data_IF_471227535136
#
_entry.id   IF_471227535136
#
_cell.length_a   1.000
_cell.length_b   1.000
_cell.length_c   1.000
_cell.angle_alpha   90.00
_cell.angle_beta   90.00
_cell.angle_gamma   90.00
#
_symmetry.space_group_name_H-M   'P 1'
#
loop_
_entity.id
_entity.type
_entity.pdbx_description
1 polymer ?
#
# COMPACT_ATOMS: atom_id res chain seq x y z
N UNK A 1 1.63 9.39 -18.78
CA UNK A 1 1.72 8.34 -17.68
C UNK A 1 0.96 7.44 -17.49
N UNK A 2 1.43 6.00 -17.60
CA UNK A 2 0.44 4.76 -17.22
C UNK A 2 0.01 4.73 -15.57
N UNK A 3 -1.27 4.71 -14.96
CA UNK A 3 -1.47 4.93 -13.58
C UNK A 3 -2.12 3.61 -13.33
N UNK A 4 -2.13 2.93 -14.10
CA UNK A 4 -2.32 1.21 -13.66
C UNK A 4 -1.11 0.22 -13.61
N UNK A 5 -0.63 -0.29 -12.28
CA UNK A 5 -0.02 -0.78 -11.77
C UNK A 5 -0.14 -2.71 -11.51
N UNK A 6 0.85 -3.16 -11.23
CA UNK A 6 0.74 -4.51 -10.73
C UNK A 6 0.96 -4.72 -9.47
N UNK A 7 0.09 -4.97 -8.24
CA UNK A 7 0.80 -5.36 -7.35
C UNK A 7 0.18 -6.27 -6.65
N UNK A 8 1.38 -6.32 -5.99
CA UNK A 8 2.10 -7.81 -5.67
C UNK A 8 1.04 -7.95 -3.92
N UNK A 9 0.14 -9.01 -4.28
CA UNK A 9 -0.24 -8.42 -2.46
C UNK A 9 0.19 -9.61 -1.41
N UNK A 10 0.59 -8.93 -0.03
CA UNK A 10 1.08 -9.35 0.21
C UNK A 10 -0.08 -9.72 1.22
N UNK A 11 -0.81 -9.27 2.07
CA UNK A 11 -1.90 -9.16 3.25
C UNK A 11 -3.21 -9.04 2.57
N UNK A 12 -3.72 -9.48 2.61
CA UNK A 12 -5.27 -9.38 2.16
C UNK A 12 -6.63 -8.77 3.15
N UNK A 13 -7.40 -7.61 2.51
CA UNK A 13 -8.24 -7.40 3.34
C UNK A 13 -8.94 -8.30 4.39
N UNK A 14 -9.25 -7.21 5.69
CA UNK A 14 -9.65 -7.87 6.81
C UNK A 14 -8.65 -8.77 7.43
N UNK A 15 -6.98 -8.85 6.88
CA UNK A 15 -6.16 -9.78 8.14
C UNK A 15 -5.69 -9.14 8.72
N UNK A 16 -5.63 -9.46 9.92
CA UNK A 16 -4.76 -9.36 11.32
C UNK A 16 -3.11 -9.91 11.23
N UNK A 17 -2.98 -10.99 10.70
CA UNK A 17 -1.73 -11.46 9.82
C UNK A 17 -0.65 -10.42 8.87
N UNK A 18 -0.21 -10.00 9.22
CA UNK A 18 1.10 -9.20 8.59
C UNK A 18 2.06 -9.95 8.17
N UNK A 19 1.57 -10.37 6.45
CA UNK A 19 2.23 -11.21 5.77
C UNK A 19 3.47 -10.03 5.02
N UNK A 20 4.68 -10.96 4.80
CA UNK A 20 5.60 -10.05 3.88
C UNK A 20 6.39 -11.70 2.71
N UNK A 21 6.40 -10.56 1.39
CA UNK A 21 7.23 -11.57 0.58
C UNK A 21 9.15 -11.24 1.18
N UNK A 22 9.76 -12.30 0.82
CA UNK A 22 11.10 -12.44 1.30
C UNK A 22 11.54 -12.70 -0.30
N UNK A 23 12.36 -11.42 -0.77
CA UNK A 23 13.03 -11.57 -1.58
C UNK A 23 13.90 -12.56 -2.12
N UNK A 24 14.64 -12.85 -1.34
CA UNK A 24 15.51 -13.97 -1.25
C UNK A 24 14.83 -15.22 -1.71
N UNK A 25 13.82 -15.63 -1.14
CA UNK A 25 13.11 -16.94 -1.31
C UNK A 25 12.18 -17.06 -2.23
N UNK A 26 11.76 -16.10 -2.47
CA UNK A 26 10.20 -16.00 -3.13
C UNK A 26 8.78 -16.33 -2.55
N UNK A 27 8.89 -16.12 -1.01
CA UNK A 27 8.22 -16.95 -0.01
C UNK A 27 7.20 -15.71 0.51
N UNK A 28 6.56 -15.75 0.80
CA UNK A 28 5.59 -15.14 1.63
C UNK A 28 5.34 -15.65 3.04
N UNK A 29 6.15 -14.97 3.88
CA UNK A 29 6.48 -15.40 5.54
C UNK A 29 5.11 -14.61 6.37
N UNK A 30 5.04 -15.65 7.77
CA UNK A 30 4.27 -14.45 8.80
C UNK A 30 5.49 -13.47 9.34
N UNK A 31 5.21 -12.16 9.20
CA UNK A 31 6.32 -11.48 9.81
C UNK A 31 5.91 -11.10 11.37
N UNK A 32 4.37 -11.08 11.53
CA UNK A 32 3.80 -10.74 13.01
C UNK A 32 1.90 -10.94 12.83
N UNK A 33 1.71 -11.21 13.79
CA UNK A 33 -0.09 -10.80 14.13
C UNK A 33 0.12 -9.27 14.29
N UNK A 34 -0.86 -8.62 14.15
CA UNK A 34 -0.98 -7.00 14.54
C UNK A 34 -1.14 -7.27 15.67
N UNK A 35 -0.98 -6.25 16.84
CA UNK A 35 -0.83 -5.82 17.92
C UNK A 35 -2.03 -5.69 18.24
N UNK A 36 -2.52 -4.63 18.13
CA UNK A 36 -3.61 -4.03 17.88
C UNK A 36 -5.08 -4.67 17.65
N UNK A 37 -6.17 -4.91 18.12
CA UNK A 37 -7.42 -5.61 17.91
C UNK A 37 -7.81 -4.81 15.94
N UNK A 38 -7.08 -4.57 15.49
CA UNK A 38 -6.89 -4.07 14.15
C UNK A 38 -7.09 -5.06 13.01
N UNK A 39 -7.61 -4.65 11.67
CA UNK A 39 -7.62 -5.20 10.46
C UNK A 39 -6.98 -4.30 9.42
N UNK A 40 -6.47 -5.22 8.29
CA UNK A 40 -6.49 -3.87 7.12
C UNK A 40 -7.06 -3.95 6.45
N UNK A 41 -7.50 -2.60 6.40
CA UNK A 41 -8.84 -2.02 5.79
C UNK A 41 -8.98 -2.26 4.07
N UNK A 42 -7.94 -3.06 3.19
CA UNK A 42 -7.72 -2.76 2.33
C UNK A 42 -7.08 -4.06 2.05
N UNK A 43 -6.82 -4.73 0.66
CA UNK A 43 -5.70 -4.80 0.11
C UNK A 43 -4.26 -4.56 0.29
N UNK A 44 -3.06 -5.19 0.72
CA UNK A 44 -1.98 -4.50 0.93
C UNK A 44 -1.08 -5.40 0.21
N UNK A 45 -0.15 -4.41 -0.28
CA UNK A 45 1.42 -4.99 -0.66
C UNK A 45 2.27 -4.32 -1.44
N UNK A 46 2.99 -4.93 -2.62
CA UNK A 46 3.83 -3.97 -3.15
C UNK A 46 4.05 -3.96 -4.91
N UNK A 47 4.67 -2.93 -4.79
CA UNK A 47 4.94 -3.11 -6.24
C UNK A 47 6.39 -3.75 -6.68
N UNK A 48 6.50 -4.51 -6.99
CA UNK A 48 7.61 -5.22 -7.67
C UNK A 48 8.52 -4.14 -8.25
N UNK A 49 10.14 -4.20 -8.01
CA UNK A 49 10.94 -3.59 -8.52
C UNK A 49 10.86 -2.01 -9.02
N UNK A 50 10.68 -1.62 -7.38
CA UNK A 50 10.76 -0.20 -6.95
C UNK A 50 11.57 -0.19 -5.72
N UNK A 51 12.11 0.81 -5.72
CA UNK A 51 12.96 0.64 -4.01
C UNK A 51 12.49 2.65 -3.61
N UNK A 52 12.18 2.22 -2.64
CA UNK A 52 11.33 3.31 -1.68
C UNK A 52 12.50 3.98 -0.72
N UNK A 53 12.16 5.30 -0.13
CA UNK A 53 12.83 5.64 0.85
C UNK A 53 13.47 4.83 1.96
N UNK A 54 12.92 3.95 2.62
CA UNK A 54 12.89 3.18 3.69
C UNK A 54 13.52 1.89 3.08
N UNK A 55 14.22 1.87 1.73
CA UNK A 55 15.11 0.67 1.39
C UNK A 55 14.44 -0.66 0.86
N UNK A 56 12.69 -0.89 1.26
CA UNK A 56 12.27 -1.76 0.42
C UNK A 56 11.27 -1.21 -0.31
N UNK A 57 10.66 -2.11 -1.19
CA UNK A 57 10.02 -2.00 -2.34
C UNK A 57 8.72 -1.14 -2.30
N UNK A 58 8.39 -0.21 -2.83
CA UNK A 58 6.66 0.89 -2.91
C UNK A 58 5.60 0.09 -2.21
N UNK A 59 5.52 0.70 -1.36
CA UNK A 59 3.98 -0.27 -0.94
C UNK A 59 2.97 0.41 -1.49
N UNK A 60 1.51 -0.37 -1.41
CA UNK A 60 0.22 -0.34 -1.88
C UNK A 60 -0.80 -1.13 -1.30
N UNK A 61 -1.56 0.40 -1.46
CA UNK A 61 -3.18 -0.22 -1.13
C UNK A 61 -3.91 -0.74 -2.28
N UNK A 62 -4.84 -1.95 -1.97
CA UNK A 62 -5.61 -1.70 -2.96
C UNK A 62 -7.10 -2.05 -2.62
N UNK A 63 -7.88 -0.99 -2.37
CA UNK A 63 -9.27 -0.86 -2.26
C UNK A 63 -9.98 -2.43 -3.17
N UNK A 64 -10.88 -3.29 -2.65
CA UNK A 64 -11.21 -4.25 -3.62
C UNK A 64 -12.81 -4.47 -3.00
N UNK A 65 -13.76 -5.05 -3.95
CA UNK A 65 -14.75 -5.75 -3.30
C UNK A 65 -14.50 -7.13 -2.63
N UNK A 66 -13.98 -8.06 -2.62
CA UNK A 66 -13.23 -8.98 -2.28
C UNK A 66 -12.19 -9.38 -1.86
N UNK A 67 -11.72 -10.14 -0.85
CA UNK A 67 -9.59 -10.43 -0.52
C UNK A 67 -9.71 -10.92 -1.27
N UNK A 68 -8.27 -10.86 -1.83
CA UNK A 68 -7.36 -11.97 -3.03
C UNK A 68 -6.90 -13.01 -1.39
N UNK A 69 -5.52 -13.30 -1.88
CA UNK A 69 -4.58 -14.10 -1.48
C UNK A 69 -3.38 -13.30 -1.01
N UNK A 70 -2.82 -14.27 -0.64
CA UNK A 70 -0.79 -13.78 -0.32
C UNK A 70 -0.53 -14.24 -1.45
N UNK A 71 -0.02 -13.57 -2.57
CA UNK A 71 1.10 -13.56 -3.55
C UNK A 71 0.04 -13.57 -4.73
N UNK A 72 -0.93 -13.04 -4.41
CA UNK A 72 -1.79 -12.33 -6.08
C UNK A 72 -1.83 -11.47 -6.37
N UNK A 73 -1.17 -11.28 -8.16
CA UNK A 73 -1.52 -10.35 -8.68
C UNK A 73 -1.79 -9.33 -9.07
N UNK A 74 -2.22 -8.23 -8.21
CA UNK A 74 -3.50 -7.65 -8.80
C UNK A 74 -3.44 -6.18 -9.67
N UNK A 75 -4.16 -6.01 -11.06
CA UNK A 75 -3.84 -4.62 -11.89
C UNK A 75 -4.74 -3.61 -10.54
N UNK A 76 -4.17 -2.26 -10.81
CA UNK A 76 -4.14 -1.90 -9.44
C UNK A 76 -4.08 -0.21 -10.26
N UNK A 77 -5.38 0.65 -9.84
CA UNK A 77 -5.33 1.72 -10.63
C UNK A 77 -4.99 2.38 -9.53
N UNK A 78 -3.99 3.57 -9.57
CA UNK A 78 -3.49 4.53 -8.52
C UNK A 78 -4.50 5.71 -8.85
N UNK A 79 -4.62 6.17 -7.26
CA UNK A 79 -5.80 7.03 -7.11
C UNK A 79 -4.64 8.10 -6.30
N UNK A 80 -3.63 8.26 -5.39
CA UNK A 80 -2.57 9.05 -5.04
C UNK A 80 -2.11 8.38 -3.98
N UNK A 81 -1.62 9.27 -3.13
CA UNK A 81 -0.82 8.07 -1.48
C UNK A 81 -0.97 9.32 -0.04
N UNK A 82 -0.50 8.23 0.60
CA UNK A 82 -0.50 8.63 1.67
C UNK A 82 0.71 8.90 2.34
N UNK A 83 1.09 10.41 2.38
CA UNK A 83 2.60 10.42 3.56
C UNK A 83 2.62 9.79 4.80
N UNK A 84 3.57 9.09 5.31
CA UNK A 84 3.74 8.55 6.70
C UNK A 84 4.87 8.48 6.91
N UNK A 85 5.81 8.72 8.16
CA UNK A 85 7.04 8.12 8.49
C UNK A 85 6.73 7.10 9.80
N UNK A 86 7.45 6.26 9.43
CA UNK A 86 7.39 5.21 10.11
C UNK A 86 8.92 4.74 11.27
N UNK A 87 9.12 5.06 12.48
CA UNK A 87 9.85 4.89 12.98
C UNK A 87 11.30 6.17 12.42
N UNK A 88 10.61 7.62 12.17
CA UNK A 88 11.23 8.36 11.91
C UNK A 88 11.70 8.53 9.92
N UNK A 89 11.30 7.45 9.37
CA UNK A 89 11.37 7.22 7.78
C UNK A 89 10.16 7.59 7.64
N UNK A 90 10.03 8.08 6.10
CA UNK A 90 9.56 8.53 5.22
C UNK A 90 9.03 7.00 4.72
N UNK A 91 7.71 7.16 4.47
CA UNK A 91 6.93 6.03 3.94
C UNK A 91 5.61 5.75 3.29
N UNK A 92 5.63 5.67 1.90
CA UNK A 92 4.33 6.08 1.35
C UNK A 92 3.30 5.05 0.84
N UNK A 93 2.47 5.51 1.24
CA UNK A 93 1.62 4.03 0.98
C UNK A 93 0.34 4.73 -0.19
N UNK A 94 0.75 4.21 -1.42
CA UNK A 94 0.06 4.30 -2.47
C UNK A 94 -1.68 3.93 -2.12
N UNK A 95 -2.15 4.62 -2.85
CA UNK A 95 -3.64 4.12 -3.00
C UNK A 95 -4.01 3.99 -3.96
N UNK A 96 -5.15 2.91 -4.15
CA UNK A 96 -5.83 2.21 -5.58
C UNK A 96 -7.02 1.70 -5.35
N UNK A 97 -7.17 1.29 -6.34
CA UNK A 97 -8.62 0.57 -6.39
C UNK A 97 -8.12 -0.45 -7.59
N UNK A 98 -8.98 -2.02 -7.77
CA UNK A 98 -8.89 -3.08 -8.50
C UNK A 98 -9.50 -2.73 -9.89
N UNK A 99 -8.35 -2.46 -10.89
CA UNK A 99 -8.54 -2.36 -12.16
C UNK A 99 -9.80 -3.01 -12.74
N UNK A 100 -9.50 -4.26 -12.50
CA UNK A 100 -10.76 -5.56 -13.21
C UNK A 100 -11.91 -5.47 -13.11
N UNK A 101 -12.30 -4.69 -12.01
CA UNK A 101 -13.54 -4.98 -11.30
C UNK A 101 -14.98 -3.52 -12.07
N UNK A 102 -15.91 -3.64 -12.32
CA UNK A 102 -15.98 -2.48 -13.49
C UNK A 102 -17.43 -1.82 -11.94
N UNK A 103 -17.05 -2.33 -10.73
CA UNK A 103 -17.67 -1.16 -9.50
C UNK A 103 -16.98 0.00 -9.01
N UNK A 104 -15.69 0.11 -9.98
CA UNK A 104 -15.21 1.04 -9.67
C UNK A 104 -14.52 1.66 -10.85
N UNK A 105 -15.00 0.90 -11.97
CA UNK A 105 -14.83 2.32 -13.30
C UNK A 105 -14.89 3.85 -13.64
N UNK A 106 -15.86 4.52 -12.12
CA UNK A 106 -16.20 5.63 -12.01
C UNK A 106 -15.12 6.09 -10.86
N UNK A 107 -14.04 5.37 -10.60
CA UNK A 107 -12.71 6.15 -9.16
C UNK A 107 -11.68 6.27 -10.22
N UNK A 108 -11.35 7.52 -10.11
CA UNK A 108 -10.01 7.36 -11.01
C UNK A 108 -9.31 8.91 -10.14
N UNK A 109 -9.44 9.28 -8.94
CA UNK A 109 -8.66 9.95 -7.87
C UNK A 109 -9.49 9.69 -6.75
N UNK A 110 -8.56 10.29 -5.26
CA UNK A 110 -9.04 10.02 -4.60
C UNK A 110 -10.65 10.72 -3.80
N UNK A 111 -11.06 11.62 -4.42
CA UNK A 111 -12.05 12.38 -4.42
C UNK A 111 -13.06 11.50 -4.57
N UNK A 112 -13.03 10.32 -5.20
CA UNK A 112 -13.90 9.48 -5.83
C UNK A 112 -14.17 8.70 -4.93
N UNK A 113 -13.56 7.72 -4.17
CA UNK A 113 -13.49 7.10 -2.56
C UNK A 113 -14.85 7.72 -1.70
N UNK A 114 -14.99 7.21 -0.95
CA UNK A 114 -15.61 7.85 0.31
C UNK A 114 -14.93 8.25 1.32
N UNK A 115 -15.28 9.29 1.59
CA UNK A 115 -14.29 10.30 2.39
C UNK A 115 -13.74 9.79 3.77
N UNK A 116 -15.07 8.91 4.12
CA UNK A 116 -14.81 7.85 5.73
C UNK A 116 -13.76 6.75 5.26
N UNK A 117 -13.79 5.95 4.50
CA UNK A 117 -12.93 5.09 3.99
C UNK A 117 -11.43 5.86 3.86
N UNK A 118 -10.70 6.88 3.64
CA UNK A 118 -9.70 7.57 3.28
C UNK A 118 -9.29 7.87 4.56
N UNK A 119 -10.40 8.36 5.47
CA UNK A 119 -10.33 8.40 7.57
C UNK A 119 -9.61 7.41 8.10
N UNK A 120 -10.18 6.41 7.46
CA UNK A 120 -9.82 4.73 8.09
C UNK A 120 -8.69 4.16 7.90
N UNK A 121 -8.19 4.70 6.72
CA UNK A 121 -6.90 4.16 5.65
C UNK A 121 -6.17 4.79 7.15
N UNK A 122 -6.11 6.05 7.46
CA UNK A 122 -5.12 7.21 7.89
C UNK A 122 -5.40 6.48 9.35
N UNK A 123 -6.31 6.24 10.01
CA UNK A 123 -6.48 6.15 11.76
C UNK A 123 -5.60 4.46 11.56
N UNK A 124 -6.27 3.62 10.63
CA UNK A 124 -5.41 2.50 10.85
C UNK A 124 -3.51 2.63 11.11
N UNK A 125 -3.22 3.22 9.70
CA UNK A 125 -1.41 3.28 10.07
C UNK A 125 -1.12 4.59 11.28
N UNK A 126 -2.16 5.37 11.50
CA UNK A 126 -1.76 6.04 12.66
C UNK A 126 -1.60 5.33 14.05
N UNK A 127 -2.58 3.63 14.29
CA UNK A 127 -2.77 3.19 15.48
C UNK A 127 -1.95 1.85 15.24
N UNK A 128 -1.75 1.17 14.41
CA UNK A 128 -1.66 -0.26 13.95
C UNK A 128 -0.11 -0.95 15.16
N UNK A 129 0.39 0.16 14.87
CA UNK A 129 1.61 -0.18 15.61
C UNK A 129 1.81 0.59 17.13
N UNK A 130 0.81 1.48 18.25
CA UNK A 130 0.63 2.01 18.81
C UNK A 130 1.22 0.77 19.95
N UNK A 131 1.11 -0.36 19.86
CA UNK A 131 1.25 -1.14 21.70
C UNK A 131 2.40 -2.28 20.92
N UNK A 132 3.57 -1.81 20.01
CA UNK A 132 5.23 -2.00 19.21
C UNK A 132 5.66 -1.08 20.10
N UNK A 133 4.87 0.41 20.29
CA UNK A 133 6.07 1.24 21.08
C UNK A 133 7.14 2.15 20.03
N UNK A 134 5.84 1.58 18.46
CA UNK A 134 7.12 2.30 17.79
C UNK A 134 5.96 3.46 16.85
N UNK A 135 7.06 4.58 17.10
CA UNK A 135 6.03 6.12 16.56
C UNK A 135 5.88 6.33 15.14
N UNK A 136 4.70 6.51 14.72
CA UNK A 136 4.20 6.71 13.33
C UNK A 136 3.52 7.90 13.22
N UNK A 137 3.74 8.68 11.94
CA UNK A 137 3.60 10.26 12.12
C UNK A 137 2.56 10.09 10.73
N UNK A 138 1.51 10.20 10.98
CA UNK A 138 0.58 10.15 9.63
C UNK A 138 0.40 11.66 9.02
N UNK A 139 1.10 12.03 7.99
CA UNK A 139 0.74 12.98 7.30
C UNK A 139 -0.74 13.69 6.57
N UNK A 140 -0.75 13.96 5.07
CA UNK A 140 -1.42 14.26 4.18
C UNK A 140 -1.84 13.08 3.08
N UNK A 141 -2.62 13.15 2.57
CA UNK A 141 -3.18 12.68 1.41
C UNK A 141 -2.84 13.48 -0.05
N UNK A 142 -1.84 13.16 -1.03
CA UNK A 142 -1.33 13.08 -2.32
C UNK A 142 -1.87 12.99 -3.50
N UNK A 143 -1.81 13.82 -4.64
CA UNK A 143 -2.49 13.44 -5.42
C UNK A 143 -2.27 12.19 -6.84
N UNK A 144 -3.17 11.60 -7.79
CA UNK A 144 -2.21 10.75 -8.43
C UNK A 144 -1.08 11.21 -9.40
N UNK A 145 -1.05 12.42 -9.97
CA UNK A 145 0.08 12.86 -10.50
C UNK A 145 1.38 12.82 -9.58
N UNK A 146 0.97 13.25 -8.33
CA UNK A 146 2.52 12.94 -7.43
C UNK A 146 2.65 11.70 -7.25
N UNK A 147 1.79 10.62 -7.25
CA UNK A 147 1.57 9.27 -6.60
C UNK A 147 2.19 8.58 -7.96
N UNK A 148 2.19 8.83 -9.25
CA UNK A 148 2.51 8.12 -10.25
C UNK A 148 4.11 9.16 -10.63
N UNK A 149 4.38 10.07 -10.31
CA UNK A 149 6.24 10.29 -10.16
C UNK A 149 6.73 9.64 -9.24
N UNK A 150 6.35 9.67 -7.93
CA UNK A 150 6.88 8.45 -6.52
C UNK A 150 7.44 7.07 -7.54
N UNK A 151 6.31 6.42 -8.25
CA UNK A 151 6.23 5.37 -9.15
C UNK A 151 7.38 5.37 -9.75
N UNK A 152 7.37 6.20 -10.68
CA UNK A 152 8.76 6.30 -11.48
C UNK A 152 10.15 6.53 -11.24
N UNK A 153 10.11 7.56 -9.88
CA UNK A 153 11.42 8.00 -9.18
C UNK A 153 12.31 6.38 -8.49
N UNK A 154 10.73 6.04 -8.10
CA UNK A 154 11.30 4.51 -7.06
C UNK A 154 11.59 3.77 -8.03
N UNK A 155 11.53 3.21 -9.53
CA UNK A 155 11.37 2.45 -10.56
C UNK A 155 13.06 3.14 -11.44
N UNK A 156 13.16 3.80 -11.06
CA UNK A 156 14.17 4.63 -11.51
C UNK A 156 15.42 4.08 -10.77
N UNK A 157 15.37 4.63 -8.79
CA UNK A 157 16.28 3.93 -8.23
C UNK A 157 16.53 2.68 -7.77
N UNK A 158 15.70 1.78 -8.39
CA UNK A 158 15.85 0.18 -8.31
C UNK A 158 16.81 -0.44 -9.28
N UNK A 159 16.77 0.29 -10.44
CA UNK A 159 17.43 0.29 -11.72
C UNK A 159 18.89 0.24 -11.24
N UNK A 160 18.94 1.62 -10.61
CA UNK A 160 20.29 2.15 -10.30
C UNK A 160 21.32 1.44 -9.26
N UNK A 161 20.30 0.29 -8.66
CA UNK A 161 21.12 -0.54 -7.51
C UNK A 161 22.03 -1.57 -8.09
N UNK A 162 21.22 -2.09 -9.41
CA UNK A 162 21.82 -3.00 -10.16
C UNK A 162 22.94 -2.90 -10.58
#
# INVERSE_FOLDING_TARGET
>A
MENVVNALIEIPLGSKNKYELDEKTGRITLDRVLYASMIYPAEYGIIEKTLAPDGDPLDILVVCTEPTFPGCMVPARVLGYLEMFDGGKLDYKLISVVDCDPRYDDIHELADLPSFMLKEIANFFANYKVLQNVPVEVGEYHTKDEAVRIIAECREKYQQRQ
#
